data_IF_673551719051
#
_entry.id   IF_673551719051
#
_cell.length_a   1.000
_cell.length_b   1.000
_cell.length_c   1.000
_cell.angle_alpha   90.00
_cell.angle_beta   90.00
_cell.angle_gamma   90.00
#
_symmetry.space_group_name_H-M   'P 1'
#
loop_
_entity.id
_entity.type
_entity.pdbx_description
1 polymer ?
#
# COMPACT_ATOMS: atom_id res chain seq x y z
N UNK A 1 8.65 0.67 -25.02
CA UNK A 1 9.61 0.99 -23.89
C UNK A 1 8.60 0.67 -22.66
N UNK A 2 9.54 0.74 -21.28
CA UNK A 2 8.54 0.37 -20.33
C UNK A 2 8.69 1.44 -19.40
N UNK A 3 7.39 1.60 -18.76
CA UNK A 3 7.43 2.30 -17.74
C UNK A 3 7.56 1.63 -16.46
N UNK A 4 8.50 2.54 -15.77
CA UNK A 4 8.87 2.03 -14.06
C UNK A 4 7.85 2.60 -13.24
N UNK A 5 7.60 1.51 -12.20
CA UNK A 5 6.54 2.06 -11.12
C UNK A 5 7.21 2.81 -10.26
N UNK A 6 6.22 3.97 -10.42
CA UNK A 6 6.87 4.95 -9.08
C UNK A 6 6.36 4.76 -7.79
N UNK A 7 7.50 5.10 -6.96
CA UNK A 7 7.21 4.61 -5.96
C UNK A 7 7.49 5.89 -4.53
N UNK A 8 6.45 5.98 -4.02
CA UNK A 8 6.75 7.57 -3.12
C UNK A 8 6.52 6.82 -1.38
N UNK A 9 7.77 6.68 -0.76
CA UNK A 9 7.82 6.12 0.30
C UNK A 9 7.74 7.29 1.40
N UNK A 10 6.95 6.82 2.76
CA UNK A 10 6.57 7.64 3.53
C UNK A 10 6.32 6.92 5.30
N UNK A 11 8.01 7.07 5.72
CA UNK A 11 8.30 6.49 6.96
C UNK A 11 9.09 7.50 8.38
N UNK A 12 8.75 7.49 9.30
CA UNK A 12 9.64 8.04 10.01
C UNK A 12 11.32 7.67 10.23
N UNK A 13 11.35 6.53 10.33
CA UNK A 13 12.57 5.28 9.97
C UNK A 13 13.79 6.20 8.59
N UNK A 14 14.47 6.92 8.94
CA UNK A 14 15.36 7.18 8.08
C UNK A 14 16.06 6.54 7.16
N UNK A 15 16.63 5.62 8.06
CA UNK A 15 17.36 4.53 7.69
C UNK A 15 16.53 3.65 6.79
N UNK A 16 14.99 3.76 7.11
CA UNK A 16 14.22 2.49 6.29
C UNK A 16 14.14 3.30 5.09
N UNK A 17 14.18 4.30 4.60
CA UNK A 17 13.90 4.96 3.62
C UNK A 17 14.86 5.42 2.60
N UNK A 18 16.28 5.42 3.28
CA UNK A 18 16.93 5.55 2.53
C UNK A 18 17.59 4.07 2.11
N UNK A 19 17.35 2.67 2.91
CA UNK A 19 17.80 1.45 2.32
C UNK A 19 16.62 1.07 1.41
N UNK A 20 15.21 1.02 1.41
CA UNK A 20 14.19 1.04 0.39
C UNK A 20 14.44 1.82 -1.11
N UNK A 21 14.82 2.99 -0.63
CA UNK A 21 14.85 4.09 -1.65
C UNK A 21 16.33 3.46 -2.27
N UNK A 22 17.56 3.53 -1.74
CA UNK A 22 18.66 2.54 -2.74
C UNK A 22 17.96 1.28 -3.29
N UNK A 23 17.47 0.84 -2.76
CA UNK A 23 17.16 -0.87 -3.61
C UNK A 23 16.56 -0.65 -4.74
N UNK A 24 15.17 0.71 -4.78
CA UNK A 24 14.78 0.72 -5.51
C UNK A 24 15.56 1.11 -6.96
N UNK A 25 16.61 2.30 -6.58
CA UNK A 25 16.90 3.01 -7.76
C UNK A 25 17.75 2.11 -8.60
N UNK A 26 18.01 0.89 -7.92
CA UNK A 26 19.13 -0.21 -8.41
C UNK A 26 17.95 -1.32 -9.62
N UNK A 27 17.04 -0.70 -9.37
CA UNK A 27 15.60 -1.95 -9.78
C UNK A 27 15.34 -1.16 -11.31
N UNK A 28 15.26 -1.96 -12.21
CA UNK A 28 15.01 -1.58 -13.75
C UNK A 28 13.55 -1.06 -14.07
N UNK A 29 12.96 -1.58 -13.22
CA UNK A 29 11.45 -1.52 -13.49
C UNK A 29 10.70 -0.75 -12.53
N UNK A 30 11.66 -0.01 -11.18
CA UNK A 30 10.84 0.81 -10.38
C UNK A 30 11.70 1.54 -10.12
N UNK A 31 11.13 2.62 -9.33
CA UNK A 31 11.89 4.04 -9.49
C UNK A 31 11.50 4.89 -8.18
N UNK A 32 12.47 5.41 -7.21
CA UNK A 32 11.56 6.21 -6.27
C UNK A 32 11.89 7.41 -6.54
N UNK A 33 9.85 8.06 -6.07
CA UNK A 33 10.04 9.58 -6.67
C UNK A 33 10.11 10.51 -5.71
N UNK A 34 10.20 9.96 -4.32
CA UNK A 34 10.33 10.74 -3.55
C UNK A 34 10.15 10.15 -2.03
N UNK A 35 10.54 10.69 -0.68
CA UNK A 35 10.55 9.87 0.49
C UNK A 35 10.31 11.23 1.71
N UNK A 36 9.89 11.07 2.44
CA UNK A 36 9.02 11.74 3.44
C UNK A 36 8.71 10.78 4.94
N UNK A 37 9.13 11.99 5.76
CA UNK A 37 8.57 11.41 7.72
C UNK A 37 7.43 11.63 7.99
N UNK A 38 6.70 12.99 7.11
CA UNK A 38 5.78 13.70 7.43
C UNK A 38 4.34 13.75 6.68
N UNK A 39 3.46 13.05 7.19
CA UNK A 39 2.04 12.80 6.13
C UNK A 39 1.61 13.59 5.67
N UNK A 40 1.78 15.38 6.16
CA UNK A 40 1.20 16.14 5.33
C UNK A 40 1.84 16.19 3.79
N UNK A 41 2.91 16.35 4.05
CA UNK A 41 4.32 15.95 2.67
C UNK A 41 4.04 14.84 2.15
N UNK A 42 3.76 13.36 2.58
CA UNK A 42 3.09 12.35 2.06
C UNK A 42 2.36 12.70 0.67
N UNK A 43 0.99 13.56 1.34
CA UNK A 43 -0.19 13.81 0.52
C UNK A 43 0.36 14.94 -0.93
N UNK A 44 1.44 15.73 -0.70
CA UNK A 44 1.65 16.87 -1.13
C UNK A 44 2.83 16.00 -2.45
N UNK A 45 3.27 15.29 -1.79
CA UNK A 45 4.05 14.67 -2.76
C UNK A 45 3.47 13.76 -3.84
N UNK A 46 2.23 12.86 -3.22
CA UNK A 46 1.59 12.21 -3.73
C UNK A 46 0.57 13.06 -5.01
N UNK A 47 0.35 14.13 -4.67
CA UNK A 47 -0.20 14.94 -5.76
C UNK A 47 0.29 15.72 -6.93
N UNK A 48 1.49 15.85 -6.19
CA UNK A 48 2.92 16.28 -7.51
C UNK A 48 2.93 15.04 -8.12
N UNK A 49 3.59 14.31 -7.49
CA UNK A 49 4.45 13.31 -8.30
C UNK A 49 3.50 12.11 -8.85
N UNK A 50 2.20 11.76 -8.48
CA UNK A 50 1.32 11.14 -9.00
C UNK A 50 1.83 9.56 -9.09
N UNK A 51 2.36 8.88 -7.57
CA UNK A 51 3.13 7.56 -7.64
C UNK A 51 2.27 6.54 -8.09
N UNK A 52 2.19 5.32 -8.43
CA UNK A 52 1.34 4.00 -8.86
C UNK A 52 1.63 3.81 -7.09
N UNK A 53 2.56 3.46 -6.34
CA UNK A 53 2.89 3.04 -4.96
C UNK A 53 2.93 3.98 -3.82
N UNK A 54 2.36 3.68 -3.08
CA UNK A 54 2.72 4.47 -1.64
C UNK A 54 3.39 3.50 -0.61
N UNK A 55 4.32 3.52 -0.57
CA UNK A 55 5.14 2.62 0.79
C UNK A 55 4.86 3.49 2.13
N UNK A 56 4.05 3.19 2.95
CA UNK A 56 4.07 4.28 4.24
C UNK A 56 3.71 3.50 5.70
N UNK A 57 4.30 3.75 6.43
CA UNK A 57 4.11 3.68 8.13
C UNK A 57 2.73 4.42 8.58
N UNK A 58 2.31 3.39 9.37
CA UNK A 58 1.30 4.40 10.10
C UNK A 58 1.97 5.28 11.20
N UNK A 59 2.69 5.37 11.63
CA UNK A 59 3.43 6.60 12.50
C UNK A 59 4.27 7.94 11.98
N UNK A 60 3.69 8.63 11.27
CA UNK A 60 4.47 9.54 10.44
C UNK A 60 4.31 11.09 11.33
N UNK A 61 5.01 12.03 10.85
CA UNK A 61 5.02 13.13 11.85
C UNK A 61 4.22 13.74 11.27
N UNK A 62 3.53 14.86 12.00
CA UNK A 62 2.24 15.99 11.64
C UNK A 62 1.01 15.12 11.28
N UNK A 63 0.92 14.29 10.65
CA UNK A 63 -0.12 13.94 10.16
C UNK A 63 -0.72 12.20 10.00
N UNK A 64 -1.14 11.35 10.77
CA UNK A 64 -0.49 9.96 11.16
C UNK A 64 -1.22 9.23 9.78
N UNK A 65 -0.63 7.88 9.84
CA UNK A 65 -0.44 6.86 8.15
C UNK A 65 -2.45 7.05 7.98
N UNK A 66 -3.13 6.77 9.11
CA UNK A 66 -4.55 6.56 8.95
C UNK A 66 -5.07 7.73 8.26
N UNK A 67 -4.71 8.72 8.68
CA UNK A 67 -5.40 9.74 7.90
C UNK A 67 -4.66 10.06 6.30
N UNK A 68 -3.43 9.79 6.51
CA UNK A 68 -3.15 10.17 4.83
C UNK A 68 -3.48 9.13 4.25
N UNK A 69 -3.76 7.93 4.88
CA UNK A 69 -5.11 6.74 3.55
C UNK A 69 -5.98 7.37 3.49
N UNK A 70 -6.51 8.04 4.34
CA UNK A 70 -8.08 8.60 4.08
C UNK A 70 -8.01 9.72 2.99
N UNK A 71 -7.08 10.24 2.76
CA UNK A 71 -6.93 11.32 2.22
C UNK A 71 -6.42 11.05 0.82
N UNK A 72 -5.99 9.68 0.44
CA UNK A 72 -4.97 9.81 -0.33
C UNK A 72 -5.96 9.45 -1.72
N UNK A 73 -6.95 8.81 -1.50
CA UNK A 73 -8.15 9.33 -2.96
C UNK A 73 -7.63 10.03 -3.62
N UNK A 74 -8.45 11.48 -3.15
CA UNK A 74 -8.41 12.78 -3.74
C UNK A 74 -6.80 13.38 -3.85
N UNK A 75 -5.74 13.16 -3.06
CA UNK A 75 -4.74 13.79 -3.86
C UNK A 75 -4.08 12.77 -4.88
N UNK A 76 -3.92 11.85 -5.01
CA UNK A 76 -3.85 11.00 -6.05
C UNK A 76 -4.53 9.23 -6.44
N UNK A 77 -5.49 9.38 -7.03
CA UNK A 77 -6.45 8.39 -6.96
C UNK A 77 -5.94 7.18 -7.51
N UNK A 78 -4.53 7.34 -8.69
CA UNK A 78 -4.36 6.22 -9.16
C UNK A 78 -3.11 5.47 -7.94
N UNK A 79 -2.70 6.23 -6.63
CA UNK A 79 -2.20 5.57 -5.87
C UNK A 79 -2.73 4.08 -4.88
N UNK A 80 -1.80 3.18 -4.73
CA UNK A 80 -2.04 2.48 -4.23
C UNK A 80 -1.35 1.81 -3.08
N UNK A 81 -1.49 1.99 -1.75
CA UNK A 81 -0.96 1.99 -0.48
C UNK A 81 -0.24 0.81 0.02
N UNK A 82 0.65 1.07 0.03
CA UNK A 82 1.56 -0.83 1.02
C UNK A 82 1.96 -0.38 2.08
N UNK A 83 0.98 -0.42 3.42
CA UNK A 83 1.40 -0.31 4.45
C UNK A 83 2.26 -1.19 5.69
N UNK A 84 3.42 -0.57 5.81
CA UNK A 84 4.55 -1.41 6.35
C UNK A 84 4.74 -0.83 7.76
N UNK A 85 4.70 -1.33 9.07
CA UNK A 85 4.37 -0.98 9.83
C UNK A 85 4.42 -1.84 11.23
N UNK A 86 5.02 -1.69 12.32
CA UNK A 86 5.07 -2.68 13.43
C UNK A 86 3.91 -3.06 14.16
N UNK A 87 2.87 -1.89 13.79
CA UNK A 87 1.39 -1.95 14.38
C UNK A 87 0.41 -2.95 13.59
N UNK A 88 1.10 -4.09 13.87
CA UNK A 88 0.60 -4.87 13.28
C UNK A 88 -0.96 -5.60 14.05
N UNK A 89 -1.82 -5.00 14.10
CA UNK A 89 -3.33 -5.65 14.76
C UNK A 89 -4.64 -5.83 14.14
N UNK A 90 -5.45 -6.33 14.36
CA UNK A 90 -6.31 -6.85 13.59
C UNK A 90 -7.14 -5.73 13.17
N UNK A 91 -7.47 -4.94 14.58
CA UNK A 91 -8.26 -4.12 14.38
C UNK A 91 -7.48 -3.01 13.16
N UNK A 92 -6.40 -2.92 13.31
CA UNK A 92 -5.74 -2.40 12.46
C UNK A 92 -5.69 -2.28 11.31
N UNK A 93 -5.07 -3.86 10.70
CA UNK A 93 -5.59 -4.35 9.61
C UNK A 93 -6.72 -3.81 9.36
N UNK A 94 -7.64 -4.01 9.42
CA UNK A 94 -9.17 -3.82 9.23
C UNK A 94 -9.49 -2.56 8.96
N UNK A 95 -8.96 -1.26 9.52
CA UNK A 95 -9.13 0.32 9.55
C UNK A 95 -8.43 0.39 7.96
N UNK A 96 -7.17 0.13 7.62
CA UNK A 96 -6.36 0.21 6.61
C UNK A 96 -7.15 -0.07 5.70
N UNK A 97 -7.33 -1.69 5.95
CA UNK A 97 -8.39 -1.60 4.19
C UNK A 97 -9.44 -1.33 4.46
N UNK A 98 -10.16 -1.14 5.02
CA UNK A 98 -11.52 -0.24 4.73
C UNK A 98 -10.90 1.12 3.83
N UNK A 99 -10.06 1.37 4.15
CA UNK A 99 -9.56 2.58 3.86
C UNK A 99 -8.97 2.96 2.33
N UNK A 100 -8.62 1.61 2.05
CA UNK A 100 -8.10 1.24 0.73
C UNK A 100 -6.47 0.73 0.61
N UNK A 101 -6.09 0.56 1.63
CA UNK A 101 -4.96 0.16 1.86
C UNK A 101 -4.99 -1.38 0.98
N UNK A 102 -3.69 -1.38 0.01
CA UNK A 102 -3.75 -2.68 -0.88
C UNK A 102 -3.00 -3.48 -0.24
N UNK A 103 -2.05 -3.35 0.53
CA UNK A 103 -1.74 -4.38 0.78
C UNK A 103 -1.37 -3.62 2.27
N UNK A 104 -0.24 -5.20 3.39
CA UNK A 104 -0.05 -4.35 4.62
C UNK A 104 0.65 -5.94 5.38
N UNK A 105 1.99 -4.60 5.68
CA UNK A 105 3.07 -5.64 5.92
C UNK A 105 3.36 -5.34 7.35
N UNK A 106 3.59 -6.29 8.36
CA UNK A 106 4.29 -5.95 9.27
C UNK A 106 5.96 -6.62 9.25
N UNK A 107 6.33 -5.19 10.08
CA UNK A 107 7.72 -4.95 10.62
C UNK A 107 8.16 -5.61 11.58
N UNK A 108 9.05 -6.43 11.72
CA UNK A 108 10.44 -6.58 10.33
C UNK A 108 10.14 -6.76 9.22
N UNK A 109 10.45 -6.52 7.63
CA UNK A 109 10.07 -7.13 6.83
C UNK A 109 11.46 -6.91 5.87
N UNK A 110 10.99 -8.28 4.96
CA UNK A 110 12.43 -8.70 4.15
C UNK A 110 11.81 -7.31 3.06
N UNK A 111 13.20 -6.95 2.66
CA UNK A 111 13.35 -5.68 1.51
C UNK A 111 12.66 -6.61 0.19
N UNK A 112 13.46 -8.07 0.05
CA UNK A 112 13.42 -8.45 -1.31
C UNK A 112 11.62 -8.45 -1.69
N UNK A 113 10.93 -9.44 -0.55
CA UNK A 113 9.54 -9.52 -0.71
C UNK A 113 8.47 -8.20 -0.29
N UNK A 114 9.24 -6.98 -0.07
CA UNK A 114 8.54 -6.05 -0.17
C UNK A 114 8.74 -5.38 -1.73
N UNK A 115 10.30 -5.83 -2.45
CA UNK A 115 10.25 -5.24 -3.77
C UNK A 115 9.30 -6.44 -4.55
N UNK A 116 9.30 -7.28 -4.26
CA UNK A 116 7.52 -8.00 -5.22
C UNK A 116 6.38 -7.53 -5.11
N UNK A 117 5.95 -7.44 -4.14
CA UNK A 117 4.51 -6.77 -3.31
C UNK A 117 4.73 -5.42 -4.34
N UNK A 118 5.81 -4.63 -4.10
CA UNK A 118 5.56 -3.50 -5.10
C UNK A 118 5.04 -3.48 -6.63
N UNK A 119 5.93 -4.57 -7.04
CA UNK A 119 5.47 -5.23 -8.40
C UNK A 119 4.14 -5.60 -8.48
N UNK A 120 4.22 -6.25 -7.89
CA UNK A 120 2.53 -6.96 -7.74
C UNK A 120 1.26 -5.82 -7.35
N UNK A 121 1.95 -5.00 -6.77
CA UNK A 121 0.35 -4.00 -6.33
C UNK A 121 0.55 -2.68 -7.51
N UNK A 122 1.95 -2.51 -7.77
CA UNK A 122 2.13 -1.30 -9.05
C UNK A 122 1.27 -2.00 -10.33
N UNK A 123 0.80 -3.23 -10.73
CA UNK A 123 1.24 -3.67 -11.90
C UNK A 123 -0.78 -3.65 -11.97
N UNK A 124 -1.52 -3.47 -11.05
CA UNK A 124 -2.82 -3.84 -10.45
C UNK A 124 -3.47 -3.01 -11.10
N UNK A 125 -4.35 -2.41 -12.15
CA UNK A 125 -5.39 -1.45 -12.70
C UNK A 125 -5.37 -0.34 -11.35
N UNK A 126 -5.97 0.97 -11.56
CA UNK A 126 -6.49 1.63 -10.58
C UNK A 126 -7.69 1.09 -10.62
N UNK A 127 -8.00 1.76 -9.26
CA UNK A 127 -9.39 1.69 -8.51
C UNK A 127 -10.39 1.91 -9.57
N UNK A 128 -10.37 2.91 -10.26
CA UNK A 128 -11.50 3.11 -11.38
C UNK A 128 -11.74 1.90 -12.04
N UNK A 129 -10.60 1.05 -12.36
CA UNK A 129 -10.31 0.30 -13.42
C UNK A 129 -10.91 -1.29 -12.96
N UNK A 130 -10.63 -0.89 -11.36
CA UNK A 130 -11.35 -2.55 -10.83
C UNK A 130 -12.48 -2.42 -10.76
N UNK A 131 -13.39 -2.73 -11.53
CA UNK A 131 -14.34 -2.67 -11.84
C UNK A 131 -15.28 -4.68 -11.03
N UNK A 132 -15.88 -4.41 -9.75
CA UNK A 132 -15.95 -5.53 -9.63
C UNK A 132 -16.88 -5.87 -9.75
N UNK A 133 -17.65 -6.77 -10.90
CA UNK A 133 -18.26 -6.93 -10.82
C UNK A 133 -18.97 -7.85 -9.87
N UNK A 134 -19.41 -7.69 -9.39
CA UNK A 134 -19.85 -7.86 -8.57
C UNK A 134 -19.70 -8.64 -7.36
N UNK A 135 -19.46 -8.80 -6.91
CA UNK A 135 -18.99 -9.42 -6.00
C UNK A 135 -20.28 -9.51 -5.85
N UNK A 136 -20.36 -9.95 -5.34
CA UNK A 136 -21.46 -10.38 -4.86
C UNK A 136 -21.34 -10.16 -3.94
N UNK A 137 -21.89 -10.14 -3.45
CA UNK A 137 -22.70 -10.29 -2.49
C UNK A 137 -22.20 -10.27 -1.99
N UNK A 138 -22.35 -9.99 -1.22
CA UNK A 138 -21.96 -10.45 -1.17
C UNK A 138 -21.61 -10.58 0.22
N UNK A 139 -22.27 -10.87 0.29
CA UNK A 139 -22.39 -11.00 1.17
C UNK A 139 -21.87 -11.60 1.14
N UNK A 140 -21.45 -11.85 1.38
CA UNK A 140 -20.59 -12.19 1.46
C UNK A 140 -19.96 -12.29 1.89
N UNK A 141 -19.60 -11.90 1.71
CA UNK A 141 -18.93 -11.62 1.55
C UNK A 141 -18.22 -11.78 2.19
N UNK A 142 -18.42 -11.85 2.63
CA UNK A 142 -17.54 -12.03 2.81
C UNK A 142 -17.09 -12.31 2.69
N UNK A 143 -16.98 -12.80 2.74
CA UNK A 143 -16.45 -12.79 2.06
C UNK A 143 -15.36 -12.88 1.67
N UNK A 144 -15.83 -13.07 1.83
CA UNK A 144 -15.06 -12.89 1.03
C UNK A 144 -14.20 -12.43 0.85
N UNK A 145 -14.00 -12.24 1.04
CA UNK A 145 -13.27 -11.78 0.68
C UNK A 145 -12.37 -11.86 0.43
N UNK A 146 -12.17 -11.70 0.71
CA UNK A 146 -11.40 -11.79 0.25
C UNK A 146 -11.16 -11.70 0.28
N UNK A 147 -11.41 -12.13 0.30
CA UNK A 147 -10.92 -12.34 -0.39
C UNK A 147 -10.24 -11.81 -1.18
N UNK A 148 -10.55 -12.07 -0.77
CA UNK A 148 -9.76 -11.82 -1.73
C UNK A 148 -9.40 -11.39 -1.52
N UNK A 149 -9.36 -11.40 -1.45
CA UNK A 149 -9.00 -11.18 -1.61
C UNK A 149 -8.59 -11.55 -2.02
N UNK A 150 -9.15 -11.53 -1.59
CA UNK A 150 -8.01 -11.99 -1.71
C UNK A 150 -8.09 -12.29 -2.01
N UNK A 151 -8.64 -12.49 -2.27
CA UNK A 151 -8.34 -12.78 -2.59
C UNK A 151 -7.83 -12.23 -2.59
N UNK A 152 -7.73 -12.38 -2.46
CA UNK A 152 -7.42 -12.21 -2.80
C UNK A 152 -6.77 -12.31 -2.17
N UNK A 153 -6.51 -11.81 -2.11
CA UNK A 153 -6.24 -12.30 -1.35
C UNK A 153 -5.70 -11.41 -0.41
N UNK A 154 -5.94 -12.10 -0.31
CA UNK A 154 -5.58 -12.08 0.05
C UNK A 154 -5.61 -12.42 1.09
N UNK A 155 -6.04 -12.25 1.45
CA UNK A 155 -5.64 -12.39 1.12
C UNK A 155 -5.70 -12.60 1.98
N UNK A 156 -5.91 -13.16 2.67
CA UNK A 156 -5.36 -12.88 2.47
C UNK A 156 -5.37 -13.28 3.36
N UNK A 157 -5.37 -13.99 4.11
CA UNK A 157 -4.75 -13.60 4.16
C UNK A 157 -4.50 -14.10 4.41
N UNK A 158 -4.72 -13.80 4.81
CA UNK A 158 -4.65 -14.48 4.74
C UNK A 158 -4.78 -14.61 5.42
N UNK A 159 -4.67 -14.44 5.59
CA UNK A 159 -4.37 -14.92 5.21
C UNK A 159 -4.58 -15.45 6.09
N UNK A 160 -4.62 -14.87 6.76
CA UNK A 160 -4.58 -15.48 6.44
C UNK A 160 -5.09 -15.33 7.14
N UNK A 161 -5.57 -15.91 7.08
CA UNK A 161 -5.62 -15.98 6.87
C UNK A 161 -6.15 -15.54 7.06
N UNK A 162 -6.86 -16.00 7.18
CA UNK A 162 -6.94 -16.20 7.44
C UNK A 162 -7.30 -16.11 7.33
N UNK A 163 -8.05 -16.36 7.58
CA UNK A 163 -8.35 -15.50 7.25
C UNK A 163 -8.88 -16.06 7.30
N UNK A 164 -9.27 -16.32 8.06
CA UNK A 164 -10.06 -16.04 7.04
C UNK A 164 -10.60 -16.80 7.18
N UNK A 165 -10.46 -16.26 7.71
CA UNK A 165 -10.97 -16.49 7.00
C UNK A 165 -11.14 -16.22 6.87
#
# INVERSE_FOLDING_TARGET
METKTRVLIADIDEDFRRLLGDVLSQEDDMECVGSTDNGVEALTLAAEQQPDVLVMDLVLLKLDGIEVLRRLPEACPGAKAIVVTHLYRNEIVRQCTALGAAYFVPEPCDITALLDRIRQIGALPSQEEVFLPARPSDANLEAAVTEIIHEIGVPAHIKGYQYLR
#
